data_IF_791288314339
#
_entry.id   IF_791288314339
#
_cell.length_a   1.000
_cell.length_b   1.000
_cell.length_c   1.000
_cell.angle_alpha   90.00
_cell.angle_beta   90.00
_cell.angle_gamma   90.00
#
_symmetry.space_group_name_H-M   'P 1'
#
loop_
_entity.id
_entity.type
_entity.pdbx_description
1 polymer ?
#
# COMPACT_ATOMS: atom_id res chain seq x y z
N UNK A 1 6.75 2.78 0.75
CA UNK A 1 6.74 1.47 0.94
C UNK A 1 6.03 0.82 1.60
N UNK A 2 5.80 -0.42 1.89
CA UNK A 2 5.02 -1.34 2.79
C UNK A 2 5.94 -1.84 3.82
N UNK A 3 5.65 -1.31 5.05
CA UNK A 3 6.58 -2.21 5.98
C UNK A 3 5.92 -3.14 6.85
N UNK A 4 6.51 -3.47 7.63
CA UNK A 4 6.42 -5.09 8.36
C UNK A 4 6.65 -6.15 7.48
N UNK A 5 6.18 -7.45 8.05
CA UNK A 5 6.34 -8.68 7.71
C UNK A 5 5.14 -9.05 7.26
N UNK A 6 5.36 -9.52 5.98
CA UNK A 6 4.44 -10.31 4.78
C UNK A 6 4.26 -11.78 5.82
N UNK A 7 3.25 -12.16 6.08
CA UNK A 7 2.73 -13.14 7.00
C UNK A 7 1.18 -13.28 7.11
N UNK A 8 1.08 -14.12 7.22
CA UNK A 8 -0.58 -14.27 7.40
C UNK A 8 -1.04 -14.37 8.95
N UNK A 9 -2.15 -13.23 8.94
CA UNK A 9 -2.22 -12.93 10.25
C UNK A 9 -1.54 -11.62 10.58
N UNK A 10 -0.74 -11.65 10.24
CA UNK A 10 0.44 -10.11 10.12
C UNK A 10 -0.38 -9.02 9.32
N UNK A 11 -0.31 -7.81 10.38
CA UNK A 11 -0.80 -6.24 9.32
C UNK A 11 0.74 -5.61 9.30
N UNK A 12 0.32 -5.22 7.99
CA UNK A 12 1.13 -4.65 6.78
C UNK A 12 1.08 -3.03 7.19
N UNK A 13 1.98 -2.12 7.21
CA UNK A 13 1.43 -1.02 6.73
C UNK A 13 1.96 -0.42 5.66
N UNK A 14 1.32 0.61 5.26
CA UNK A 14 1.52 1.56 4.01
C UNK A 14 2.29 2.88 4.84
N UNK A 15 3.57 3.07 4.37
CA UNK A 15 4.17 4.34 4.63
C UNK A 15 3.83 5.05 3.33
N UNK A 16 3.23 6.06 3.36
CA UNK A 16 2.97 7.19 2.01
C UNK A 16 4.53 8.11 1.96
N UNK A 17 4.98 8.20 2.56
CA UNK A 17 5.86 9.46 2.87
C UNK A 17 5.87 10.80 3.14
N UNK A 18 6.63 11.75 3.10
CA UNK A 18 6.22 12.95 2.96
C UNK A 18 6.19 13.47 1.99
N UNK A 19 4.60 14.43 1.81
CA UNK A 19 4.23 15.10 0.55
C UNK A 19 4.79 17.01 1.06
N UNK A 20 5.36 16.86 -0.28
CA UNK A 20 6.02 18.67 -0.24
C UNK A 20 5.21 19.35 -1.34
N UNK A 21 4.89 20.62 -1.39
CA UNK A 21 4.33 21.29 -2.32
C UNK A 21 5.62 21.98 -3.53
N UNK A 22 5.17 22.68 -4.41
CA UNK A 22 5.85 23.03 -5.00
C UNK A 22 7.03 23.96 -4.51
N UNK A 23 6.87 24.89 -3.45
CA UNK A 23 8.16 25.65 -2.77
C UNK A 23 8.56 24.63 -1.82
N UNK A 24 8.60 23.34 -1.43
CA UNK A 24 9.54 22.40 -0.77
C UNK A 24 8.58 22.51 0.61
N UNK A 25 7.29 22.91 1.31
CA UNK A 25 6.82 23.16 2.31
C UNK A 25 6.38 21.15 2.51
N UNK A 26 6.13 21.51 3.67
CA UNK A 26 5.72 20.45 4.23
C UNK A 26 3.74 19.96 4.06
N UNK A 27 3.16 19.12 3.58
CA UNK A 27 1.91 19.19 3.22
C UNK A 27 0.87 18.01 3.63
N UNK A 28 0.19 17.98 4.01
CA UNK A 28 -1.22 16.93 4.96
C UNK A 28 -2.26 16.55 3.20
N UNK A 29 -1.63 16.08 2.49
CA UNK A 29 -3.08 15.92 1.54
C UNK A 29 -3.83 14.59 2.12
N UNK A 30 -5.27 14.55 1.89
CA UNK A 30 -6.06 13.44 1.77
C UNK A 30 -5.45 11.97 1.20
N UNK A 31 -5.04 11.20 2.00
CA UNK A 31 -4.55 9.73 1.20
C UNK A 31 -5.86 8.60 1.11
N UNK A 32 -5.81 8.46 0.02
CA UNK A 32 -6.67 6.98 -0.59
C UNK A 32 -5.97 5.92 -0.86
N UNK A 33 -5.86 5.09 -0.22
CA UNK A 33 -5.30 3.37 -0.29
C UNK A 33 -6.03 2.11 -0.93
N UNK A 34 -5.28 1.45 -1.48
CA UNK A 34 -5.65 0.15 -1.87
C UNK A 34 -4.35 -0.44 -2.11
N UNK A 35 -4.75 -1.63 -1.88
CA UNK A 35 -3.91 -3.09 -1.50
C UNK A 35 -3.75 -3.69 -2.68
N UNK A 36 -2.90 -4.36 -3.26
CA UNK A 36 -2.45 -5.26 -4.64
C UNK A 36 -2.33 -6.51 -4.00
N UNK A 37 -2.42 -7.92 -4.60
CA UNK A 37 -2.02 -8.86 -4.41
C UNK A 37 -1.37 -9.31 -6.32
N UNK A 38 0.04 -9.75 -5.81
CA UNK A 38 1.00 -9.72 -7.18
C UNK A 38 0.68 -11.12 -7.77
N UNK A 39 -0.14 -11.18 -8.80
CA UNK A 39 -0.17 -12.31 -9.36
C UNK A 39 0.71 -12.51 -10.53
N UNK A 40 0.85 -13.86 -11.40
CA UNK A 40 1.72 -14.18 -12.62
C UNK A 40 0.38 -13.16 -13.91
N UNK A 41 -0.80 -13.00 -13.46
CA UNK A 41 -1.35 -12.57 -14.10
C UNK A 41 -1.40 -10.90 -13.85
N UNK A 42 -0.85 -10.19 -12.94
CA UNK A 42 -0.15 -8.76 -13.00
C UNK A 42 -0.71 -8.80 -11.37
N UNK A 43 -1.24 -7.26 -11.48
CA UNK A 43 -1.15 -6.60 -9.52
C UNK A 43 -3.02 -6.62 -9.52
N UNK A 44 -3.75 -7.93 -8.90
CA UNK A 44 -4.99 -7.76 -8.25
C UNK A 44 -5.43 -7.17 -7.28
N UNK A 45 -6.46 -5.92 -7.45
CA UNK A 45 -6.96 -5.31 -6.15
C UNK A 45 -7.56 -6.30 -5.20
N UNK A 46 -7.11 -6.00 -4.13
CA UNK A 46 -8.01 -6.75 -2.72
C UNK A 46 -9.33 -5.99 -2.09
N UNK A 47 -10.14 -6.59 -2.36
CA UNK A 47 -11.65 -5.84 -2.73
C UNK A 47 -11.67 -5.79 -1.07
N UNK A 48 -11.74 -4.25 -0.33
CA UNK A 48 -11.87 -3.51 0.61
C UNK A 48 -10.67 -3.33 1.32
N UNK A 49 -9.75 -3.22 0.59
CA UNK A 49 -8.33 -3.47 1.42
C UNK A 49 -8.00 -1.74 1.16
N UNK A 50 -8.81 -0.75 1.43
CA UNK A 50 -8.46 1.01 1.44
C UNK A 50 -7.67 1.46 2.82
N UNK A 51 -7.43 0.62 3.85
CA UNK A 51 -6.64 1.60 5.21
C UNK A 51 -5.68 1.32 4.36
N UNK A 52 -4.83 2.31 5.32
CA UNK A 52 -3.02 2.65 5.64
C UNK A 52 -2.48 1.10 6.17
N UNK A 53 -3.20 0.36 6.80
CA UNK A 53 -2.98 -0.91 7.14
C UNK A 53 -3.71 -1.79 6.70
N UNK A 54 -3.25 -3.37 6.60
CA UNK A 54 -3.60 -4.48 6.04
C UNK A 54 -3.02 -5.81 6.39
N UNK A 55 -4.39 -6.27 6.97
CA UNK A 55 -3.50 -7.53 7.35
C UNK A 55 -3.73 -8.36 6.13
N UNK A 56 -2.54 -9.31 6.53
CA UNK A 56 -2.56 -10.17 5.14
C UNK A 56 -3.44 -11.61 5.35
N UNK A 57 -4.09 -12.26 4.68
CA UNK A 57 -5.28 -13.03 4.86
C UNK A 57 -4.46 -14.31 4.18
N UNK A 58 -5.00 -15.52 4.64
CA UNK A 58 -4.51 -16.46 4.33
C UNK A 58 -4.53 -16.80 2.86
N UNK A 59 -5.52 -16.62 2.39
CA UNK A 59 -5.73 -15.86 0.55
C UNK A 59 -4.16 -15.43 -0.38
N UNK A 60 -3.14 -14.78 0.60
CA UNK A 60 -2.26 -13.96 0.11
C UNK A 60 -1.10 -14.62 0.71
N UNK A 61 -1.25 -16.08 1.15
CA UNK A 61 -0.33 -17.22 0.64
C UNK A 61 0.52 -17.60 -0.12
N UNK A 62 2.09 -17.34 -0.61
CA UNK A 62 2.68 -17.55 -1.78
C UNK A 62 2.85 -16.22 -2.77
N UNK A 63 1.93 -15.06 -2.16
CA UNK A 63 1.90 -13.98 -3.35
C UNK A 63 3.30 -12.84 -2.19
N UNK A 64 3.21 -11.58 -3.05
CA UNK A 64 3.69 -10.70 -2.74
C UNK A 64 2.92 -9.72 -2.81
N UNK A 65 2.46 -8.69 -2.45
CA UNK A 65 1.80 -7.65 -1.52
C UNK A 65 2.08 -6.24 -1.87
N UNK A 66 1.57 -5.44 -2.43
CA UNK A 66 1.36 -3.77 -2.74
C UNK A 66 0.99 -2.86 -2.46
N UNK A 67 1.02 -1.62 -1.84
CA UNK A 67 -0.03 -0.71 -1.96
C UNK A 67 0.32 0.16 -2.77
N UNK A 68 -0.71 0.75 -3.27
CA UNK A 68 -1.04 1.88 -4.09
C UNK A 68 -1.60 3.16 -3.34
N UNK A 69 -1.03 4.36 -2.84
CA UNK A 69 -1.21 5.35 -2.16
C UNK A 69 -1.59 6.82 -2.78
N UNK A 70 -2.84 7.15 -3.54
CA UNK A 70 -3.33 8.11 -3.70
C UNK A 70 -3.62 9.40 -3.19
N UNK A 71 -2.71 10.30 -3.54
CA UNK A 71 -2.66 11.64 -2.47
C UNK A 71 -3.59 13.06 -3.00
N UNK A 72 -4.30 13.59 -2.72
CA UNK A 72 -5.87 14.23 -3.11
C UNK A 72 -5.30 15.64 -1.81
N UNK A 73 -5.07 16.77 -2.69
CA UNK A 73 -5.05 18.20 -2.54
C UNK A 73 -5.99 19.19 -2.69
N UNK A 74 -6.81 20.02 -2.86
CA UNK A 74 -7.70 21.30 -3.20
C UNK A 74 -6.23 22.17 -3.93
N UNK A 75 -6.72 22.14 -5.75
CA UNK A 75 -5.24 23.17 -6.02
C UNK A 75 -4.69 22.44 -6.61
N UNK A 76 -4.77 21.32 -6.64
CA UNK A 76 -3.26 20.55 -6.67
C UNK A 76 -3.93 19.73 -7.89
N UNK A 77 -2.96 18.59 -8.91
CA UNK A 77 -3.13 17.60 -9.04
C UNK A 77 -2.61 16.22 -8.27
N UNK A 78 -4.06 15.17 -8.39
CA UNK A 78 -3.76 13.69 -7.79
C UNK A 78 -2.40 13.14 -7.90
N UNK A 79 -1.45 12.71 -6.75
CA UNK A 79 -0.45 11.89 -7.11
C UNK A 79 -0.63 10.88 -6.72
N UNK A 80 -0.02 9.94 -7.61
CA UNK A 80 -0.08 8.40 -7.37
C UNK A 80 1.10 7.70 -6.78
N UNK A 81 1.12 7.05 -6.01
CA UNK A 81 2.68 6.13 -5.54
C UNK A 81 2.30 4.20 -5.58
N UNK A 82 3.25 4.04 -6.25
CA UNK A 82 2.65 2.49 -5.34
C UNK A 82 4.03 2.18 -5.45
N UNK A 83 4.05 1.12 -4.20
CA UNK A 83 5.02 0.67 -2.87
C UNK A 83 5.67 -0.47 -3.96
N UNK A 84 7.00 -0.56 -3.98
CA UNK A 84 7.20 -1.60 -4.19
C UNK A 84 6.70 -3.24 -3.91
N UNK A 85 6.83 -4.65 -4.58
CA UNK A 85 6.18 -5.35 -3.64
C UNK A 85 6.89 -6.04 -2.36
N UNK A 86 6.38 -6.32 -1.68
CA UNK A 86 7.05 -7.23 -0.44
C UNK A 86 7.34 -8.49 -1.02
N UNK A 87 8.03 -9.22 -0.14
CA UNK A 87 8.22 -10.56 -0.27
C UNK A 87 6.91 -11.26 -0.38
N UNK A 88 6.78 -12.18 -0.84
CA UNK A 88 5.48 -13.50 -0.78
C UNK A 88 5.69 -13.56 0.43
N UNK A 89 4.20 -13.74 0.82
CA UNK A 89 3.14 -13.93 2.33
C UNK A 89 3.74 -15.31 2.94
N UNK A 90 4.24 -15.17 3.82
CA UNK A 90 4.40 -16.80 4.40
C UNK A 90 3.54 -17.31 5.36
N UNK A 91 3.25 -17.96 5.51
CA UNK A 91 2.84 -18.77 7.00
C UNK A 91 3.36 -17.94 7.97
N UNK A 92 2.64 -17.04 9.10
CA UNK A 92 2.82 -16.81 10.13
C UNK A 92 3.01 -17.93 11.35
N UNK A 93 4.28 -17.84 11.65
CA UNK A 93 4.61 -18.62 13.31
C UNK A 93 3.16 -19.13 14.51
#
# INVERSE_FOLDING_TARGET
MVTGAPEVGHTLGADAGTYRDAAGEPVQPSLAYQWYRVTDAGDVPIAGATRATYRAASADLGYALKVKVTATRSGYPAQTTLSDPTDPVVQGD
#
